data_IF_488285570074
#
_entry.id   IF_488285570074
#
_cell.length_a   1.000
_cell.length_b   1.000
_cell.length_c   1.000
_cell.angle_alpha   90.00
_cell.angle_beta   90.00
_cell.angle_gamma   90.00
#
_symmetry.space_group_name_H-M   'P 1'
#
loop_
_entity.id
_entity.type
_entity.pdbx_description
1 polymer ?
#
# COMPACT_ATOMS: atom_id res chain seq x y z
N UNK A 1 57.97 -11.84 30.61
CA UNK A 1 58.62 -11.60 28.81
C UNK A 1 58.19 -10.76 28.00
N UNK A 2 58.84 -9.26 27.70
CA UNK A 2 58.42 -8.70 26.44
C UNK A 2 57.35 -9.16 25.71
N UNK A 3 57.11 -8.01 24.87
CA UNK A 3 57.41 -6.86 24.86
C UNK A 3 56.77 -5.77 23.77
N UNK A 4 55.93 -5.00 23.35
CA UNK A 4 55.31 -4.20 22.33
C UNK A 4 54.23 -4.76 21.54
N UNK A 5 53.07 -4.22 21.60
CA UNK A 5 53.03 -2.23 20.85
C UNK A 5 52.36 -1.63 21.61
N UNK A 6 52.77 -0.53 21.20
CA UNK A 6 52.16 0.84 22.08
C UNK A 6 51.52 2.02 20.72
N UNK A 7 50.61 2.50 20.84
CA UNK A 7 50.42 3.48 19.50
C UNK A 7 49.19 2.77 18.26
N UNK A 8 48.16 3.48 17.87
CA UNK A 8 47.98 5.01 18.26
C UNK A 8 46.41 4.90 17.88
N UNK A 9 45.64 5.76 18.89
CA UNK A 9 44.54 6.86 19.49
C UNK A 9 44.84 7.97 18.02
N UNK A 10 44.14 7.51 17.09
CA UNK A 10 43.20 8.36 16.08
C UNK A 10 42.81 7.87 14.51
N UNK A 11 41.79 7.90 14.95
CA UNK A 11 40.55 7.99 13.58
C UNK A 11 38.97 7.66 13.93
N UNK A 12 38.38 8.23 14.67
CA UNK A 12 36.81 8.63 14.75
C UNK A 12 36.52 9.91 14.19
N UNK A 13 37.45 10.38 13.34
CA UNK A 13 36.50 11.51 12.73
C UNK A 13 36.99 11.27 11.25
N UNK A 14 35.91 11.20 10.86
CA UNK A 14 35.68 11.45 8.96
C UNK A 14 34.84 10.59 8.42
N UNK A 15 32.96 11.01 8.88
CA UNK A 15 32.58 11.04 7.47
C UNK A 15 31.21 11.15 8.16
N UNK A 16 30.76 12.54 8.98
CA UNK A 16 29.77 13.31 9.15
C UNK A 16 29.35 14.30 8.60
N UNK A 17 30.17 14.96 7.74
CA UNK A 17 29.88 16.33 6.89
C UNK A 17 29.37 15.89 5.52
N UNK A 18 27.74 15.95 5.15
CA UNK A 18 27.13 16.54 4.18
C UNK A 18 25.90 17.10 4.14
N UNK A 19 25.13 16.47 5.39
CA UNK A 19 23.79 17.48 5.73
C UNK A 19 23.37 19.05 6.29
N UNK A 20 24.53 19.80 6.03
CA UNK A 20 24.46 21.27 6.76
C UNK A 20 24.73 22.45 5.39
N UNK A 21 24.01 22.82 4.73
CA UNK A 21 23.85 23.66 4.12
C UNK A 21 22.50 23.52 3.07
N UNK A 22 21.37 24.00 3.86
CA UNK A 22 20.22 24.65 2.79
C UNK A 22 19.19 24.90 3.75
N UNK A 23 19.42 25.64 4.71
CA UNK A 23 18.39 26.35 6.03
C UNK A 23 18.71 27.56 6.57
N UNK A 24 18.84 28.19 5.69
CA UNK A 24 18.81 29.89 5.73
C UNK A 24 19.41 30.58 4.52
N UNK A 25 17.36 30.83 3.90
CA UNK A 25 17.48 32.13 3.72
C UNK A 25 15.95 32.46 3.63
N UNK A 26 15.43 32.59 4.29
CA UNK A 26 13.77 33.41 4.11
C UNK A 26 13.21 34.00 5.64
N UNK A 27 14.02 34.57 6.23
CA UNK A 27 13.26 35.55 7.07
C UNK A 27 13.85 37.03 7.23
N UNK A 28 13.39 37.55 6.64
CA UNK A 28 12.48 39.29 6.74
C UNK A 28 11.93 39.82 6.05
N UNK A 29 10.92 40.65 6.54
CA UNK A 29 10.18 42.06 5.92
C UNK A 29 8.97 40.88 5.06
N UNK A 30 7.56 41.41 6.01
CA UNK A 30 6.69 41.88 5.83
C UNK A 30 5.85 42.54 6.83
N UNK A 31 5.73 43.75 6.97
CA UNK A 31 4.77 44.38 7.49
C UNK A 31 4.44 45.24 6.91
N UNK A 32 3.08 45.35 7.08
CA UNK A 32 1.80 46.43 6.88
C UNK A 32 2.05 47.53 5.62
N UNK A 33 1.04 47.75 4.82
CA UNK A 33 0.03 48.46 4.57
C UNK A 33 -0.68 48.08 3.25
N UNK A 34 -2.42 48.59 3.41
CA UNK A 34 -3.26 48.61 1.88
C UNK A 34 -3.07 50.14 1.71
N UNK A 35 -2.93 50.00 -0.17
CA UNK A 35 -4.05 51.16 -0.58
C UNK A 35 -3.82 51.11 -1.98
N UNK A 36 -5.53 50.96 -2.42
CA UNK A 36 -5.74 51.09 -4.24
C UNK A 36 -4.90 51.77 -4.53
N UNK A 37 -4.79 51.34 -6.31
CA UNK A 37 -5.25 52.19 -7.17
C UNK A 37 -5.23 51.24 -8.67
N UNK A 38 -6.24 51.98 -9.17
CA UNK A 38 -7.03 50.77 -10.60
C UNK A 38 -5.91 51.27 -11.61
N UNK A 39 -5.82 50.29 -12.52
CA UNK A 39 -5.60 50.66 -14.36
C UNK A 39 -5.69 49.54 -14.67
N UNK A 40 -6.61 49.52 -15.46
CA UNK A 40 -7.27 48.46 -16.61
C UNK A 40 -5.92 47.82 -18.12
N UNK A 41 -5.48 46.83 -18.43
CA UNK A 41 -5.28 46.60 -19.78
C UNK A 41 -4.44 45.06 -19.11
N UNK A 42 -4.50 44.54 -20.18
CA UNK A 42 -4.39 42.79 -20.78
C UNK A 42 -4.26 41.80 -19.97
N UNK A 43 -5.81 41.45 -20.03
CA UNK A 43 -6.54 40.16 -19.75
C UNK A 43 -6.69 38.22 -20.03
N UNK A 44 -5.61 38.11 -20.80
CA UNK A 44 -5.01 37.48 -21.12
C UNK A 44 -3.68 36.34 -20.29
N UNK A 45 -2.82 36.93 -19.93
CA UNK A 45 -1.83 36.68 -19.07
C UNK A 45 -1.44 36.50 -17.74
N UNK A 46 -2.57 37.25 -16.96
CA UNK A 46 -2.72 37.12 -15.46
C UNK A 46 -3.56 36.37 -15.06
N UNK A 47 -4.44 35.58 -16.26
CA UNK A 47 -5.31 34.28 -15.53
C UNK A 47 -4.49 33.02 -15.67
N UNK A 48 -3.66 33.03 -16.63
CA UNK A 48 -2.96 31.68 -16.63
C UNK A 48 -1.62 31.90 -15.49
N UNK A 49 -0.82 32.62 -15.24
CA UNK A 49 -0.07 32.93 -14.43
C UNK A 49 -0.45 32.65 -12.82
N UNK A 50 -2.04 33.21 -12.47
CA UNK A 50 -2.05 32.75 -11.12
C UNK A 50 -3.03 31.51 -10.71
N UNK A 51 -3.27 30.78 -12.02
CA UNK A 51 -3.58 29.24 -12.33
C UNK A 51 -2.46 28.23 -11.90
N UNK A 52 -1.48 28.95 -12.35
CA UNK A 52 -0.04 28.16 -11.84
C UNK A 52 0.19 28.37 -11.10
N UNK A 53 0.49 29.70 -10.07
CA UNK A 53 0.79 30.33 -8.98
C UNK A 53 -0.02 29.17 -7.95
N UNK A 54 -1.55 29.38 -8.01
CA UNK A 54 -2.51 28.41 -7.31
C UNK A 54 -2.13 27.24 -7.15
N UNK A 55 -2.04 26.88 -8.25
CA UNK A 55 -1.66 24.99 -8.16
C UNK A 55 -0.60 24.83 -7.63
N UNK A 56 0.61 25.29 -7.88
CA UNK A 56 1.99 25.49 -7.26
C UNK A 56 1.45 25.43 -5.54
N UNK A 57 1.22 26.12 -5.47
CA UNK A 57 0.58 26.48 -3.84
C UNK A 57 -0.06 25.56 -3.19
N UNK A 58 -1.02 24.82 -3.55
CA UNK A 58 -1.99 23.72 -2.89
C UNK A 58 -0.98 22.61 -3.34
N UNK A 59 0.11 22.21 -4.24
CA UNK A 59 0.30 21.20 -4.24
C UNK A 59 1.49 21.28 -2.82
N UNK A 60 2.46 22.35 -2.48
CA UNK A 60 3.21 22.63 -1.24
C UNK A 60 2.46 22.57 -0.26
N UNK A 61 1.15 22.99 -0.15
CA UNK A 61 0.60 22.68 1.10
C UNK A 61 0.04 21.24 1.30
N UNK A 62 -0.09 19.97 0.21
CA UNK A 62 -0.07 18.49 0.52
C UNK A 62 1.47 18.90 1.12
N UNK A 63 2.23 18.92 0.42
CA UNK A 63 4.01 18.84 0.69
C UNK A 63 4.06 18.70 1.98
N UNK A 64 3.52 19.76 2.67
CA UNK A 64 3.63 20.31 4.09
C UNK A 64 3.15 19.42 5.07
N UNK A 65 1.82 19.04 4.24
CA UNK A 65 0.81 17.93 5.37
C UNK A 65 1.46 16.74 5.39
N UNK A 66 2.26 16.07 4.11
CA UNK A 66 3.02 14.98 4.32
C UNK A 66 3.60 15.16 5.30
N UNK A 67 4.53 16.18 5.43
CA UNK A 67 5.67 15.66 6.23
C UNK A 67 5.14 15.69 7.60
N UNK A 68 4.48 17.04 8.25
CA UNK A 68 4.05 16.45 9.27
C UNK A 68 3.41 15.34 9.59
N UNK A 69 2.70 14.66 8.60
CA UNK A 69 2.36 13.16 8.59
C UNK A 69 3.33 12.30 9.07
N UNK A 70 4.10 12.64 7.99
CA UNK A 70 5.50 11.49 8.49
C UNK A 70 6.68 11.85 10.10
N UNK A 71 6.55 13.54 10.08
CA UNK A 71 6.93 13.23 11.76
C UNK A 71 5.78 13.06 12.59
N UNK A 72 4.50 12.93 12.56
CA UNK A 72 3.50 12.15 13.33
C UNK A 72 4.09 10.60 13.54
N UNK A 73 4.26 10.26 12.10
CA UNK A 73 4.43 8.50 12.55
C UNK A 73 5.81 8.48 13.21
N UNK A 74 6.71 8.91 12.97
CA UNK A 74 8.18 8.75 13.16
C UNK A 74 8.17 9.19 15.02
N UNK A 75 7.51 9.79 15.42
CA UNK A 75 7.03 9.72 16.81
C UNK A 75 6.30 8.58 17.52
N UNK A 76 5.11 8.37 17.03
CA UNK A 76 3.98 7.19 17.28
C UNK A 76 4.79 5.99 17.21
N UNK A 77 5.31 5.74 16.40
CA UNK A 77 6.23 4.36 15.94
C UNK A 77 6.83 4.17 16.94
N UNK A 78 7.33 4.95 17.67
CA UNK A 78 8.37 4.87 19.19
C UNK A 78 8.09 4.16 20.49
N UNK A 79 6.44 4.78 20.23
CA UNK A 79 5.40 4.64 21.26
C UNK A 79 5.22 3.30 21.55
N UNK A 80 5.39 2.72 23.04
CA UNK A 80 5.11 1.59 23.53
C UNK A 80 3.31 0.88 23.72
N UNK A 81 3.03 0.23 22.71
CA UNK A 81 1.57 -0.02 22.92
C UNK A 81 1.34 -1.25 23.59
N UNK A 82 0.88 -1.07 24.76
CA UNK A 82 0.28 -2.18 25.57
C UNK A 82 -1.15 -2.68 25.07
N UNK A 83 -1.18 -4.03 24.81
CA UNK A 83 -2.67 -3.98 24.71
C UNK A 83 -3.80 -3.86 25.16
N UNK A 84 -4.67 -3.01 25.17
CA UNK A 84 -5.98 -2.75 26.37
C UNK A 84 -6.38 -3.55 26.77
N UNK A 85 -5.53 -3.96 28.32
CA UNK A 85 -5.57 -5.16 29.38
C UNK A 85 -7.46 -5.06 29.99
N UNK A 86 -7.90 -3.92 29.71
CA UNK A 86 -9.50 -3.45 30.03
C UNK A 86 -10.59 -4.30 29.18
N UNK A 87 -9.89 -4.54 28.46
CA UNK A 87 -10.98 -5.27 26.57
C UNK A 87 -10.58 -6.60 26.57
N UNK A 88 -11.90 -6.90 26.23
CA UNK A 88 -12.05 -8.73 26.05
C UNK A 88 -12.86 -8.42 24.39
N UNK A 89 -12.96 -9.62 24.44
CA UNK A 89 -13.84 -9.94 23.47
C UNK A 89 -15.39 -9.89 23.62
N UNK A 90 -15.49 -9.90 24.87
CA UNK A 90 -17.26 -9.48 25.50
C UNK A 90 -17.24 -8.30 25.23
N UNK A 91 -16.77 -6.84 25.17
CA UNK A 91 -16.94 -5.83 24.70
C UNK A 91 -17.40 -5.74 23.26
N UNK A 92 -16.99 -6.58 22.35
CA UNK A 92 -17.65 -6.84 21.18
C UNK A 92 -18.95 -7.74 20.47
N UNK A 93 -19.79 -7.25 20.03
CA UNK A 93 -20.12 -7.91 19.24
C UNK A 93 -20.30 -8.37 18.07
N UNK A 94 -19.90 -9.37 18.16
CA UNK A 94 -19.87 -10.06 16.49
C UNK A 94 -20.95 -10.36 15.44
N UNK A 95 -21.23 -9.99 14.46
CA UNK A 95 -22.14 -9.62 13.56
C UNK A 95 -21.95 -10.08 12.10
N UNK A 96 -20.54 -10.28 11.59
CA UNK A 96 -20.69 -10.80 10.73
C UNK A 96 -18.96 -11.10 10.34
N UNK A 97 -18.87 -12.42 9.39
CA UNK A 97 -17.55 -12.56 8.77
C UNK A 97 -17.59 -11.96 7.70
N UNK A 98 -16.37 -10.74 7.89
CA UNK A 98 -15.85 -10.18 6.56
C UNK A 98 -14.74 -10.69 5.79
N UNK A 99 -14.10 -11.82 6.39
CA UNK A 99 -13.00 -12.43 5.39
C UNK A 99 -12.49 -14.06 6.33
N UNK A 100 -11.86 -14.57 5.75
CA UNK A 100 -11.05 -15.70 6.30
C UNK A 100 -9.94 -15.68 5.37
N UNK A 101 -8.61 -15.08 6.09
CA UNK A 101 -7.10 -15.23 5.37
C UNK A 101 -6.45 -16.01 6.09
N UNK A 102 -4.92 -15.99 5.60
CA UNK A 102 -4.17 -16.73 5.34
C UNK A 102 -3.43 -17.10 7.19
N UNK A 103 -4.15 -15.31 7.43
CA UNK A 103 -3.31 -14.62 9.00
C UNK A 103 -4.49 -14.56 9.99
N UNK A 104 -5.97 -14.98 9.43
CA UNK A 104 -6.79 -15.39 10.72
C UNK A 104 -8.11 -14.61 10.05
N UNK A 105 -9.54 -14.35 11.01
CA UNK A 105 -10.30 -14.26 10.60
C UNK A 105 -11.44 -12.65 10.59
N UNK A 106 -11.47 -11.90 9.84
CA UNK A 106 -12.17 -10.55 10.29
C UNK A 106 -13.61 -10.40 10.42
N UNK A 107 -14.07 -9.57 11.58
CA UNK A 107 -15.65 -9.29 11.49
C UNK A 107 -15.92 -8.60 11.79
N UNK A 108 -16.74 -7.80 11.16
CA UNK A 108 -17.60 -6.52 11.78
C UNK A 108 -17.79 -6.80 12.93
N UNK A 109 -17.62 -5.80 13.45
CA UNK A 109 -18.30 -6.01 15.65
C UNK A 109 -18.89 -4.77 16.27
N UNK A 110 -19.86 -4.79 17.04
CA UNK A 110 -20.17 -3.62 17.30
C UNK A 110 -19.54 -3.42 18.76
N UNK A 111 -19.10 -2.71 18.77
CA UNK A 111 -17.98 -2.12 19.90
C UNK A 111 -18.94 -1.61 21.02
N UNK A 112 -19.36 -1.97 22.20
CA UNK A 112 -20.41 -1.45 22.94
C UNK A 112 -20.26 -0.84 23.82
N UNK A 113 -18.93 -0.14 24.01
CA UNK A 113 -18.51 0.81 25.04
C UNK A 113 -18.73 2.60 24.40
N UNK A 114 -17.94 2.68 22.68
CA UNK A 114 -18.21 3.48 22.19
C UNK A 114 -19.20 3.25 21.24
N UNK A 115 -20.23 2.39 21.27
CA UNK A 115 -21.14 2.60 20.35
C UNK A 115 -21.03 2.58 18.68
N UNK A 116 -20.02 2.01 18.41
CA UNK A 116 -19.07 2.34 16.63
C UNK A 116 -18.89 0.44 16.43
N UNK A 117 -19.33 0.23 14.73
CA UNK A 117 -19.15 -0.54 14.14
C UNK A 117 -17.36 -0.59 13.91
N UNK A 118 -16.40 -1.84 14.03
CA UNK A 118 -15.38 -1.86 13.80
C UNK A 118 -15.09 -3.28 13.31
N UNK A 119 -14.17 -3.59 11.92
CA UNK A 119 -13.47 -4.67 11.28
C UNK A 119 -12.65 -5.26 12.51
N UNK A 120 -12.54 -6.35 13.01
CA UNK A 120 -12.19 -7.10 14.21
C UNK A 120 -11.34 -8.34 13.55
N UNK A 121 -10.27 -7.98 13.54
CA UNK A 121 -9.18 -8.65 12.58
C UNK A 121 -8.43 -9.76 14.14
N UNK A 122 -9.38 -11.04 13.84
CA UNK A 122 -8.97 -12.24 15.09
C UNK A 122 -7.89 -13.36 14.83
N UNK A 123 -6.74 -13.22 15.63
CA UNK A 123 -5.71 -13.99 14.77
C UNK A 123 -5.19 -14.97 15.80
N UNK A 124 -4.73 -16.58 15.07
CA UNK A 124 -4.78 -17.32 16.37
C UNK A 124 -3.12 -17.61 16.79
N UNK A 125 -2.98 -17.25 18.58
CA UNK A 125 -1.42 -17.23 18.89
C UNK A 125 -0.71 -18.40 18.70
N UNK A 126 -1.60 -19.92 18.37
CA UNK A 126 -0.63 -21.01 18.04
C UNK A 126 0.05 -21.07 16.66
N UNK A 127 -1.01 -20.45 15.63
CA UNK A 127 -0.63 -20.03 14.23
C UNK A 127 0.21 -19.32 13.99
N UNK A 128 0.35 -17.83 14.91
CA UNK A 128 1.44 -17.43 14.60
C UNK A 128 2.82 -17.69 15.14
N UNK A 129 2.84 -18.57 16.19
CA UNK A 129 4.10 -19.81 16.77
C UNK A 129 4.25 -20.22 15.36
N UNK A 130 3.49 -21.23 15.27
CA UNK A 130 3.89 -22.34 14.22
C UNK A 130 4.77 -21.60 12.68
N UNK A 131 3.98 -20.43 12.42
CA UNK A 131 4.56 -19.62 11.34
C UNK A 131 5.85 -18.97 11.35
N UNK A 132 6.25 -18.61 12.48
CA UNK A 132 7.40 -17.58 12.92
C UNK A 132 6.74 -16.13 12.84
N UNK A 133 5.50 -15.91 12.66
CA UNK A 133 4.84 -14.47 12.29
C UNK A 133 4.76 -14.03 13.56
N UNK A 134 5.14 -14.06 14.84
CA UNK A 134 5.03 -13.16 15.96
C UNK A 134 5.47 -11.81 15.51
N UNK A 135 6.61 -11.65 14.96
CA UNK A 135 7.24 -10.31 15.08
C UNK A 135 6.38 -9.32 13.38
N UNK A 136 6.18 -10.39 12.90
CA UNK A 136 5.29 -9.85 11.88
C UNK A 136 3.75 -9.22 12.00
N UNK A 137 2.91 -9.89 13.23
CA UNK A 137 1.91 -9.49 13.79
C UNK A 137 2.11 -8.28 14.61
N UNK A 138 3.62 -8.13 15.40
CA UNK A 138 3.65 -6.98 16.66
C UNK A 138 3.85 -5.41 15.54
N UNK A 139 4.60 -6.07 14.74
CA UNK A 139 4.94 -4.85 13.16
C UNK A 139 3.24 -4.54 12.87
N UNK A 140 2.80 -5.38 12.36
CA UNK A 140 1.65 -5.06 11.63
C UNK A 140 0.41 -3.83 12.49
N UNK A 141 0.66 -4.88 13.67
CA UNK A 141 -0.04 -3.95 14.82
C UNK A 141 0.33 -1.95 15.43
N UNK A 142 1.65 -2.53 15.26
CA UNK A 142 2.68 -0.72 15.40
C UNK A 142 2.69 0.00 14.46
N UNK A 143 2.37 -0.46 13.26
CA UNK A 143 2.56 0.32 11.89
C UNK A 143 0.98 1.09 11.93
N UNK A 144 -0.32 0.31 12.06
CA UNK A 144 -1.39 0.30 11.89
C UNK A 144 -1.70 1.54 13.16
N UNK A 145 -1.04 1.52 13.98
CA UNK A 145 -1.12 2.22 15.40
C UNK A 145 -0.80 3.56 14.39
N UNK A 146 0.97 3.77 13.98
CA UNK A 146 0.92 4.86 13.84
C UNK A 146 0.64 5.50 12.58
N UNK A 147 0.36 5.06 12.13
CA UNK A 147 0.00 5.39 10.45
C UNK A 147 -1.26 6.33 10.18
N UNK A 148 -1.64 7.60 9.81
CA UNK A 148 -2.60 8.49 9.95
C UNK A 148 -2.60 8.86 8.52
N UNK A 149 -3.62 8.51 7.84
CA UNK A 149 -3.94 8.94 6.48
C UNK A 149 -4.81 8.44 5.50
N UNK A 150 -5.67 9.78 5.26
CA UNK A 150 -7.52 9.73 4.68
C UNK A 150 -7.79 8.16 3.57
N UNK A 151 -6.19 7.92 3.37
CA UNK A 151 -6.27 6.86 2.32
C UNK A 151 -5.63 5.27 2.84
N UNK A 152 -5.49 5.27 3.81
CA UNK A 152 -5.12 3.79 4.52
C UNK A 152 -6.08 3.95 6.06
N UNK A 153 -6.31 2.53 6.25
CA UNK A 153 -7.20 2.28 6.93
C UNK A 153 -6.79 2.93 8.59
N UNK A 154 -8.16 3.29 9.13
CA UNK A 154 -7.68 3.60 10.63
C UNK A 154 -7.36 2.34 11.70
N UNK A 155 -6.45 2.43 12.67
CA UNK A 155 -6.50 1.65 13.57
C UNK A 155 -7.33 2.32 14.54
N UNK A 156 -7.97 1.18 15.90
CA UNK A 156 -8.62 1.67 16.38
C UNK A 156 -8.94 1.26 18.24
N UNK A 157 -8.08 -0.46 17.95
CA UNK A 157 -7.81 -0.71 19.29
C UNK A 157 -6.97 -1.99 18.86
N UNK A 158 -6.15 -2.42 19.85
CA UNK A 158 -5.97 -3.65 19.75
C UNK A 158 -5.54 -4.34 21.42
N UNK A 159 -6.22 -5.91 21.44
CA UNK A 159 -6.52 -6.38 22.75
C UNK A 159 -5.76 -8.12 22.62
N UNK A 160 -5.98 -8.70 23.56
CA UNK A 160 -5.68 -10.60 23.25
C UNK A 160 -6.23 -11.13 24.33
N UNK A 161 -6.93 -12.47 24.23
CA UNK A 161 -7.19 -13.35 25.40
C UNK A 161 -6.34 -14.49 25.36
N UNK A 162 -6.87 -15.23 25.53
CA UNK A 162 -6.06 -16.96 25.95
C UNK A 162 -5.55 -17.32 24.64
N UNK A 163 -6.48 -17.19 23.50
CA UNK A 163 -5.98 -17.83 22.19
C UNK A 163 -5.92 -17.33 21.24
N UNK A 164 -6.35 -15.79 21.18
CA UNK A 164 -6.66 -14.71 20.08
C UNK A 164 -5.61 -13.43 20.26
N UNK A 165 -5.06 -13.09 19.17
CA UNK A 165 -4.61 -12.28 19.06
C UNK A 165 -6.00 -11.02 18.20
N UNK A 166 -6.28 -10.19 19.00
CA UNK A 166 -7.39 -9.11 17.82
C UNK A 166 -6.78 -7.79 17.41
N UNK A 167 -7.08 -7.01 16.12
CA UNK A 167 -6.74 -5.72 15.87
C UNK A 167 -7.99 -5.25 15.29
N UNK A 168 -8.22 -3.87 15.92
CA UNK A 168 -9.57 -3.71 15.60
C UNK A 168 -9.52 -2.62 14.98
N UNK A 169 -9.90 -2.38 13.50
CA UNK A 169 -9.87 -1.22 12.62
C UNK A 169 -11.37 0.02 12.72
N UNK A 170 -11.36 0.92 12.07
CA UNK A 170 -12.70 1.41 11.73
C UNK A 170 -12.81 0.48 9.63
N UNK A 171 -14.48 0.94 10.86
CA UNK A 171 -15.20 -0.12 9.29
C UNK A 171 -15.38 0.71 7.81
N UNK A 172 -15.21 0.03 6.90
CA UNK A 172 -15.32 0.14 5.36
C UNK A 172 -16.62 -0.12 4.88
N UNK A 173 -17.76 0.31 4.74
CA UNK A 173 -19.14 0.29 4.04
C UNK A 173 -19.27 -0.47 2.20
N UNK A 174 -17.96 -0.03 1.82
CA UNK A 174 -17.93 0.24 -0.10
C UNK A 174 -17.88 -0.64 -0.36
N UNK A 175 -17.46 -1.81 -0.26
CA UNK A 175 -16.49 -3.07 -1.13
C UNK A 175 -15.43 -3.12 -1.08
N UNK A 176 -14.78 -4.08 -2.03
CA UNK A 176 -13.40 -3.79 -2.55
C UNK A 176 -13.60 -3.39 -3.86
N UNK A 177 -12.43 -2.87 -4.29
CA UNK A 177 -12.32 -2.07 -5.61
C UNK A 177 -12.10 -3.09 -6.52
N UNK A 178 -11.70 -4.49 -6.45
CA UNK A 178 -12.13 -5.93 -6.86
C UNK A 178 -13.55 -6.43 -7.75
N UNK A 179 -14.05 -6.01 -6.42
CA UNK A 179 -15.90 -6.63 -6.65
C UNK A 179 -16.23 -5.27 -7.28
N UNK A 180 -15.96 -4.27 -7.33
CA UNK A 180 -16.35 -2.94 -8.40
C UNK A 180 -15.75 -3.14 -9.76
N UNK A 181 -14.62 -3.22 -9.97
CA UNK A 181 -14.35 -3.84 -11.53
C UNK A 181 -14.92 -5.38 -12.08
N UNK A 182 -15.36 -5.64 -11.10
CA UNK A 182 -15.77 -7.49 -11.57
C UNK A 182 -17.21 -7.05 -11.98
N UNK A 183 -17.80 -5.85 -11.58
CA UNK A 183 -19.40 -5.70 -12.01
C UNK A 183 -19.27 -4.29 -13.21
N UNK A 184 -17.96 -3.53 -13.02
CA UNK A 184 -18.20 -2.93 -14.38
C UNK A 184 -16.60 -2.62 -14.76
N UNK A 185 -16.66 -2.33 -16.08
CA UNK A 185 -15.33 -1.72 -16.35
C UNK A 185 -14.93 -0.43 -16.03
N UNK A 186 -14.08 -0.03 -15.34
CA UNK A 186 -13.88 1.66 -15.00
C UNK A 186 -13.38 2.67 -16.46
N UNK A 187 -13.99 3.44 -16.26
CA UNK A 187 -13.98 4.39 -17.01
C UNK A 187 -12.20 5.08 -16.67
N UNK A 188 -11.46 5.80 -17.62
CA UNK A 188 -10.10 5.88 -17.36
C UNK A 188 -10.19 7.39 -16.30
N UNK A 189 -11.19 8.04 -16.09
CA UNK A 189 -11.97 9.01 -15.36
C UNK A 189 -11.86 8.58 -13.70
N UNK A 190 -12.46 7.58 -13.61
CA UNK A 190 -12.63 6.84 -12.22
C UNK A 190 -11.25 5.90 -12.32
N UNK A 191 -10.53 5.37 -13.04
CA UNK A 191 -9.46 4.86 -12.66
C UNK A 191 -8.41 6.00 -11.88
N UNK A 192 -8.37 7.04 -12.94
CA UNK A 192 -7.20 7.99 -12.42
C UNK A 192 -7.54 8.80 -11.23
N UNK A 193 -8.80 8.80 -10.74
CA UNK A 193 -9.49 9.06 -9.33
C UNK A 193 -9.38 8.06 -7.95
N UNK A 194 -9.35 6.53 -8.77
CA UNK A 194 -8.45 6.01 -7.74
C UNK A 194 -7.11 5.67 -7.26
N UNK A 195 -6.71 5.99 -8.57
CA UNK A 195 -5.28 5.45 -8.93
C UNK A 195 -4.37 7.06 -8.33
N UNK A 196 -4.81 8.17 -8.27
CA UNK A 196 -4.31 9.43 -7.69
C UNK A 196 -4.10 8.85 -5.91
N UNK A 197 -5.35 8.30 -5.20
CA UNK A 197 -5.32 8.21 -3.90
C UNK A 197 -4.79 6.99 -3.64
N UNK A 198 -4.35 5.79 -4.58
CA UNK A 198 -3.33 5.26 -3.94
C UNK A 198 -1.66 5.47 -3.95
N UNK A 199 -1.10 6.78 -5.29
CA UNK A 199 -0.57 7.42 -5.71
C UNK A 199 -0.02 8.29 -3.70
N UNK A 200 -1.48 8.74 -3.53
CA UNK A 200 -0.74 9.81 -1.80
C UNK A 200 -0.50 8.44 -0.89
N UNK A 201 -1.38 7.04 -0.84
CA UNK A 201 -1.23 6.45 0.16
C UNK A 201 0.08 5.50 0.37
N UNK A 202 0.85 5.51 -0.95
CA UNK A 202 1.87 5.17 -1.47
C UNK A 202 2.96 6.43 -0.73
N UNK A 203 3.21 7.47 -1.51
CA UNK A 203 3.58 8.42 -1.22
C UNK A 203 4.17 8.68 0.49
N UNK A 204 2.59 8.64 0.86
CA UNK A 204 3.03 8.74 2.90
C UNK A 204 3.96 7.46 3.63
N UNK A 205 3.56 6.40 3.05
CA UNK A 205 4.16 4.96 3.26
C UNK A 205 5.66 5.13 3.25
N UNK A 206 5.90 5.47 1.66
CA UNK A 206 7.25 5.49 1.45
C UNK A 206 8.59 6.69 2.46
N UNK A 207 7.23 7.65 2.53
CA UNK A 207 7.85 9.09 3.01
C UNK A 207 8.43 8.35 4.47
N UNK A 208 7.44 7.20 5.40
CA UNK A 208 7.48 6.84 6.88
C UNK A 208 8.37 5.55 6.42
N UNK A 209 9.33 5.21 5.28
CA UNK A 209 10.17 4.33 5.20
C UNK A 209 9.12 2.63 4.89
N UNK A 210 8.09 2.72 4.85
CA UNK A 210 7.35 1.55 5.04
C UNK A 210 7.03 1.42 3.33
N UNK A 211 7.34 0.16 2.96
CA UNK A 211 6.95 -0.69 1.74
C UNK A 211 5.84 -1.83 1.83
N UNK A 212 4.75 -1.52 1.10
CA UNK A 212 3.90 -1.94 1.57
C UNK A 212 3.39 -3.67 1.12
N UNK A 213 3.74 -3.99 -0.47
CA UNK A 213 4.15 -5.06 -1.00
C UNK A 213 3.12 -6.25 -1.21
N UNK A 214 1.82 -5.79 -1.00
CA UNK A 214 0.35 -6.63 -1.23
C UNK A 214 -0.75 -5.56 -1.62
N UNK A 215 -0.26 -4.97 -2.86
CA UNK A 215 -0.82 -3.86 -3.35
C UNK A 215 -2.06 -5.08 -4.18
N UNK A 216 -3.41 -4.71 -4.15
CA UNK A 216 -4.01 -5.56 -5.16
C UNK A 216 -5.46 -4.88 -4.77
N UNK A 217 -6.35 -5.29 -5.93
CA UNK A 217 -7.80 -4.70 -5.73
C UNK A 217 -8.74 -4.97 -4.71
N UNK A 218 -8.27 -6.30 -3.73
CA UNK A 218 -9.17 -6.98 -3.25
C UNK A 218 -8.73 -5.80 -1.61
N UNK A 219 -7.60 -5.19 -2.00
CA UNK A 219 -6.89 -4.71 -0.31
C UNK A 219 -6.97 -3.00 -0.60
N UNK A 220 -7.95 -2.74 -1.77
CA UNK A 220 -8.20 -1.56 -1.48
C UNK A 220 -9.80 -1.33 -1.54
N UNK A 221 -10.31 -0.76 -0.38
CA UNK A 221 -11.78 -1.00 0.10
C UNK A 221 -12.29 0.43 0.21
N UNK A 222 -13.61 0.73 -0.54
CA UNK A 222 -14.02 2.14 -0.56
C UNK A 222 -14.89 2.66 0.83
N UNK A 223 -14.82 3.86 1.13
CA UNK A 223 -15.62 4.05 2.07
C UNK A 223 -16.88 4.34 1.30
N UNK A 224 -18.11 4.31 2.57
CA UNK A 224 -19.45 4.72 2.19
C UNK A 224 -19.50 5.83 1.59
N UNK A 225 -18.23 7.30 1.08
CA UNK A 225 -18.48 8.31 0.77
C UNK A 225 -18.07 8.36 -0.57
N UNK A 226 -17.15 6.71 -1.08
CA UNK A 226 -16.57 6.72 -2.23
C UNK A 226 -15.24 6.98 -2.24
N UNK A 227 -14.58 7.21 -1.66
CA UNK A 227 -12.91 7.07 -1.78
C UNK A 227 -12.54 6.09 -1.18
N UNK A 228 -11.22 5.73 -1.69
CA UNK A 228 -10.58 4.73 -1.03
C UNK A 228 -9.93 4.20 -0.06
N UNK A 229 -9.46 3.29 0.71
CA UNK A 229 -8.35 3.23 2.03
C UNK A 229 -7.47 1.83 1.77
N UNK A 230 -6.80 2.08 1.89
CA UNK A 230 -5.42 0.07 1.55
C UNK A 230 -6.07 -0.04 3.22
N UNK A 231 -6.22 -1.41 3.07
CA UNK A 231 -6.10 -2.33 4.37
C UNK A 231 -5.26 -3.42 4.33
N UNK A 232 -5.19 -4.35 5.26
CA UNK A 232 -3.93 -5.24 5.90
C UNK A 232 -2.52 -5.40 5.47
N UNK A 233 -2.13 -4.81 6.39
CA UNK A 233 -0.55 -4.18 6.66
C UNK A 233 0.50 -5.20 6.77
N UNK A 234 -0.12 -6.50 6.92
CA UNK A 234 0.49 -7.90 7.28
C UNK A 234 1.82 -8.17 6.14
N UNK A 235 1.72 -7.45 5.17
CA UNK A 235 3.48 -8.18 4.26
C UNK A 235 3.80 -6.26 4.67
N UNK A 236 3.36 -5.16 4.81
CA UNK A 236 4.42 -4.45 5.40
C UNK A 236 5.61 -4.29 6.16
N UNK A 237 6.33 -3.65 5.54
CA UNK A 237 8.12 -3.45 6.23
C UNK A 237 8.38 -2.40 6.22
N UNK A 238 9.05 -1.81 7.32
CA UNK A 238 9.67 -0.86 7.65
C UNK A 238 11.46 -1.80 7.00
N UNK A 239 11.37 -0.19 6.28
CA UNK A 239 12.78 -0.69 5.46
C UNK A 239 14.10 0.35 6.09
N UNK A 240 15.23 -0.49 6.79
CA UNK A 240 16.08 0.04 6.94
C UNK A 240 17.40 0.41 6.55
N UNK A 241 16.80 -0.68 5.21
CA UNK A 241 18.24 -0.75 4.03
C UNK A 241 17.46 -1.43 2.93
N UNK A 242 17.35 -2.40 2.67
CA UNK A 242 16.68 -3.32 1.81
C UNK A 242 15.55 -4.42 2.21
N UNK A 243 14.81 -5.36 1.43
CA UNK A 243 14.13 -6.37 1.86
C UNK A 243 14.90 -7.71 0.51
N UNK A 244 14.91 -8.40 0.86
CA UNK A 244 14.71 -9.96 -0.02
C UNK A 244 13.83 -11.09 0.43
N UNK A 245 12.71 -10.68 1.09
CA UNK A 245 11.84 -11.46 1.25
C UNK A 245 10.54 -11.71 0.14
N UNK A 246 10.52 -13.16 -0.41
CA UNK A 246 9.65 -13.37 -1.39
C UNK A 246 8.16 -12.93 -1.06
N UNK A 247 7.29 -12.02 -1.50
CA UNK A 247 5.96 -12.07 -0.48
C UNK A 247 5.23 -11.32 -1.81
N UNK A 248 3.97 -10.98 -1.48
CA UNK A 248 2.59 -10.77 -2.33
C UNK A 248 1.92 -11.73 -3.08
N UNK A 249 1.14 -11.12 -3.90
CA UNK A 249 -0.11 -11.47 -4.88
C UNK A 249 0.70 -12.47 -5.80
N UNK A 250 0.56 -13.51 -6.67
CA UNK A 250 0.90 -13.76 -7.99
C UNK A 250 1.00 -13.16 -8.89
N UNK A 251 0.06 -12.25 -9.52
CA UNK A 251 -0.25 -11.33 -10.80
C UNK A 251 -0.01 -10.14 -10.66
N UNK A 252 0.73 -9.60 -9.29
CA UNK A 252 0.87 -8.54 -8.57
C UNK A 252 2.42 -8.54 -8.59
N UNK A 253 3.17 -9.21 -8.58
CA UNK A 253 4.52 -9.54 -8.13
C UNK A 253 5.69 -8.65 -9.06
N UNK A 254 6.46 -7.72 -8.97
CA UNK A 254 7.64 -7.36 -9.30
C UNK A 254 8.07 -8.28 -10.03
N UNK A 255 9.19 -7.65 -11.27
CA UNK A 255 9.94 -8.79 -11.36
C UNK A 255 11.36 -9.70 -10.53
N UNK A 256 11.98 -8.22 -9.97
CA UNK A 256 12.72 -7.59 -8.72
C UNK A 256 12.76 -9.26 -7.47
N UNK A 257 11.10 -9.12 -7.37
CA UNK A 257 11.19 -10.41 -6.48
C UNK A 257 10.86 -11.39 -6.87
N UNK A 258 10.17 -11.59 -7.66
CA UNK A 258 10.56 -12.79 -8.60
C UNK A 258 12.22 -13.42 -8.72
N UNK A 259 13.16 -12.31 -8.73
CA UNK A 259 13.96 -12.77 -9.52
C UNK A 259 15.35 -12.47 -8.10
N UNK A 260 14.66 -13.19 -6.75
CA UNK A 260 14.99 -12.36 -5.55
C UNK A 260 16.29 -11.07 -5.52
N UNK A 261 15.88 -10.28 -6.01
CA UNK A 261 16.87 -9.13 -6.02
C UNK A 261 16.67 -8.48 -4.86
N UNK A 262 17.54 -7.79 -3.84
CA UNK A 262 17.52 -6.44 -2.69
C UNK A 262 16.44 -5.89 -3.48
N UNK A 263 15.51 -5.19 -2.86
CA UNK A 263 14.01 -4.42 -3.04
C UNK A 263 14.10 -3.32 -1.78
N UNK A 264 13.35 -2.10 -2.42
CA UNK A 264 12.86 -0.80 -1.42
C UNK A 264 11.32 -0.85 -1.66
N UNK A 265 11.10 0.05 -2.17
CA UNK A 265 10.14 0.92 -2.84
C UNK A 265 9.35 0.05 -3.77
N UNK A 266 10.09 0.06 -4.98
CA UNK A 266 10.22 -0.46 -6.26
C UNK A 266 8.70 -1.14 -6.61
N UNK A 267 8.82 -1.93 -5.63
CA UNK A 267 7.80 -3.18 -6.30
C UNK A 267 6.00 -2.71 -5.95
N UNK A 268 6.23 -1.80 -5.43
CA UNK A 268 4.53 -0.98 -4.84
C UNK A 268 4.31 -0.10 -6.22
N UNK A 269 5.55 0.72 -6.72
CA UNK A 269 5.41 0.82 -8.11
C UNK A 269 5.08 0.66 -9.31
N UNK A 270 5.61 -0.94 -9.29
CA UNK A 270 5.54 -1.86 -10.38
C UNK A 270 3.87 -2.26 -10.57
N UNK A 271 3.19 -2.11 -8.96
CA UNK A 271 2.40 -2.99 -8.69
C UNK A 271 0.78 -2.20 -9.15
N UNK A 272 1.75 -0.95 -8.63
CA UNK A 272 0.69 0.15 -9.10
C UNK A 272 0.11 0.45 -10.46
N UNK A 273 1.38 0.01 -11.26
CA UNK A 273 1.16 0.18 -13.22
C UNK A 273 0.28 -1.30 -13.38
N UNK A 274 0.35 -2.12 -12.37
CA UNK A 274 -0.53 -3.21 -12.70
C UNK A 274 -1.98 -3.11 -12.55
N UNK A 275 -2.10 -2.15 -11.53
CA UNK A 275 -3.88 -2.08 -11.22
C UNK A 275 -4.32 -1.05 -11.85
N UNK A 276 -3.07 -0.04 -12.64
CA UNK A 276 -3.91 1.16 -13.35
C UNK A 276 -4.21 0.50 -14.77
N UNK A 277 -3.50 -0.49 -15.22
CA UNK A 277 -3.58 -1.26 -16.01
C UNK A 277 -5.15 -2.53 -16.24
N UNK A 278 -5.13 -3.02 -14.82
CA UNK A 278 -5.98 -3.79 -14.83
C UNK A 278 -7.69 -3.32 -14.38
N UNK A 279 -7.50 -1.87 -13.96
CA UNK A 279 -8.92 -0.71 -14.18
C UNK A 279 -9.17 -0.25 -15.39
N UNK A 280 -8.21 0.11 -15.97
CA UNK A 280 -8.65 0.68 -17.40
C UNK A 280 -8.94 -0.73 -18.71
N UNK A 281 -8.44 -1.53 -18.61
CA UNK A 281 -8.93 -2.82 -19.63
C UNK A 281 -9.48 -4.17 -18.61
N UNK A 282 -9.98 -4.19 -17.65
CA UNK A 282 -10.89 -5.20 -16.89
C UNK A 282 -9.71 -6.46 -16.86
N UNK A 283 -8.16 -6.53 -16.96
CA UNK A 283 -7.51 -7.29 -16.81
C UNK A 283 -6.00 -6.97 -16.76
N UNK A 284 -6.00 -8.00 -15.79
CA UNK A 284 -4.10 -7.82 -15.41
C UNK A 284 -3.20 -7.98 -16.47
N UNK A 285 -2.30 -7.72 -16.79
CA UNK A 285 -1.55 -7.16 -18.12
C UNK A 285 -0.29 -9.00 -18.39
N UNK A 286 -0.46 -9.62 -17.41
CA UNK A 286 0.21 -10.88 -17.48
C UNK A 286 -0.54 -11.75 -17.23
N UNK A 287 -1.97 -11.43 -17.52
CA UNK A 287 -2.32 -13.11 -17.13
C UNK A 287 -2.64 -13.42 -18.39
N UNK A 288 -3.38 -15.05 -17.99
CA UNK A 288 -3.57 -16.03 -19.13
C UNK A 288 -4.55 -15.55 -20.24
N UNK A 289 -5.05 -14.49 -19.90
CA UNK A 289 -6.17 -13.96 -20.77
C UNK A 289 -6.20 -12.87 -22.06
N UNK A 290 -4.86 -12.63 -22.01
CA UNK A 290 -4.21 -12.10 -23.59
C UNK A 290 -4.27 -13.04 -24.21
N UNK A 291 -5.37 -13.45 -24.95
CA UNK A 291 -5.39 -14.19 -26.35
C UNK A 291 -5.32 -13.30 -27.42
N UNK A 292 -3.98 -13.31 -27.52
CA UNK A 292 -3.48 -12.52 -28.79
C UNK A 292 -4.47 -13.28 -30.02
N UNK A 293 -4.95 -12.94 -30.95
CA UNK A 293 -5.01 -13.25 -32.36
C UNK A 293 -3.82 -13.74 -32.83
N UNK A 294 -3.14 -15.05 -32.19
CA UNK A 294 -2.19 -15.79 -33.19
C UNK A 294 -2.75 -17.07 -32.89
N UNK A 295 -3.58 -17.44 -33.72
CA UNK A 295 -3.52 -19.32 -34.37
C UNK A 295 -3.44 -20.40 -33.61
N UNK A 296 -4.67 -20.80 -32.85
CA UNK A 296 -4.74 -21.67 -32.31
C UNK A 296 -3.80 -22.88 -32.99
N UNK A 297 -2.80 -23.71 -32.78
CA UNK A 297 -1.99 -24.75 -33.28
C UNK A 297 -1.10 -24.71 -32.83
N UNK A 298 -0.72 -24.91 -31.39
CA UNK A 298 0.28 -25.90 -31.03
C UNK A 298 0.57 -25.48 -29.55
N UNK A 299 -0.64 -25.80 -28.93
CA UNK A 299 -0.45 -25.61 -27.24
C UNK A 299 -1.10 -26.76 -26.13
N UNK A 300 -1.23 -27.61 -26.86
CA UNK A 300 -2.14 -28.82 -25.85
C UNK A 300 -1.09 -30.20 -25.54
N UNK A 301 0.03 -29.93 -25.47
CA UNK A 301 1.18 -31.48 -25.35
C UNK A 301 1.96 -31.17 -24.10
N UNK A 302 1.93 -30.24 -23.38
CA UNK A 302 2.80 -29.76 -22.30
C UNK A 302 2.26 -30.32 -20.87
N UNK A 303 1.49 -30.53 -20.75
CA UNK A 303 0.53 -30.94 -18.78
C UNK A 303 0.37 -32.25 -18.49
N UNK A 304 1.55 -33.41 -19.69
CA UNK A 304 0.87 -34.58 -18.99
C UNK A 304 2.42 -35.08 -19.28
N UNK A 305 3.49 -35.56 -18.65
CA UNK A 305 4.57 -36.29 -18.30
C UNK A 305 4.90 -35.98 -16.85
N UNK A 306 4.58 -37.24 -16.61
CA UNK A 306 4.89 -37.92 -14.62
C UNK A 306 6.69 -37.57 -14.66
N UNK A 307 7.13 -37.04 -13.23
CA UNK A 307 8.06 -37.43 -12.29
C UNK A 307 8.84 -38.70 -13.20
N UNK A 308 9.98 -38.33 -13.04
CA UNK A 308 11.19 -39.09 -12.49
C UNK A 308 12.45 -38.42 -12.19
N UNK A 309 13.22 -38.37 -10.89
CA UNK A 309 14.47 -38.39 -10.64
C UNK A 309 15.39 -37.81 -11.42
N UNK A 310 16.41 -36.61 -10.98
CA UNK A 310 17.64 -36.25 -10.53
C UNK A 310 17.97 -35.53 -10.11
N UNK A 311 19.05 -35.74 -8.73
CA UNK A 311 19.27 -35.06 -8.03
C UNK A 311 20.51 -34.25 -8.24
N UNK A 312 21.25 -32.84 -7.42
CA UNK A 312 22.44 -32.53 -7.75
C UNK A 312 23.16 -32.01 -8.74
N UNK A 313 22.43 -30.72 -8.37
CA UNK A 313 23.66 -29.53 -8.35
C UNK A 313 23.27 -27.75 -8.01
N UNK A 314 23.65 -27.46 -7.26
CA UNK A 314 23.37 -25.92 -6.69
C UNK A 314 23.53 -24.78 -7.53
N UNK A 315 22.35 -24.29 -7.86
CA UNK A 315 21.56 -23.15 -8.01
C UNK A 315 19.98 -23.04 -8.18
N UNK A 316 19.84 -22.38 -6.94
CA UNK A 316 18.40 -22.26 -6.07
C UNK A 316 17.72 -21.49 -6.53
N UNK A 317 17.58 -21.03 -8.03
CA UNK A 317 16.53 -20.61 -8.45
C UNK A 317 15.09 -21.33 -8.04
N UNK A 318 14.51 -20.74 -7.61
CA UNK A 318 13.02 -21.17 -6.97
C UNK A 318 12.39 -21.74 -8.46
N UNK A 319 11.96 -23.31 -8.89
CA UNK A 319 11.14 -23.60 -9.93
C UNK A 319 9.95 -22.90 -9.87
N UNK A 320 9.59 -21.50 -10.16
CA UNK A 320 7.66 -21.58 -10.39
C UNK A 320 7.06 -22.74 -9.93
N UNK A 321 5.98 -22.73 -9.28
CA UNK A 321 5.26 -24.28 -9.50
C UNK A 321 4.28 -24.23 -10.36
N UNK A 322 4.30 -25.24 -11.07
CA UNK A 322 3.87 -25.37 -12.70
C UNK A 322 2.48 -24.38 -12.84
N UNK A 323 1.82 -24.33 -12.06
CA UNK A 323 0.76 -23.51 -11.69
C UNK A 323 0.91 -22.47 -12.73
N UNK A 324 2.18 -21.15 -12.17
CA UNK A 324 2.22 -20.14 -12.26
C UNK A 324 3.62 -19.35 -13.30
N UNK A 325 4.49 -20.82 -13.96
CA UNK A 325 5.42 -20.60 -14.55
C UNK A 325 5.50 -19.35 -15.77
N UNK A 326 4.48 -19.66 -16.48
CA UNK A 326 4.30 -18.57 -17.80
C UNK A 326 3.86 -17.75 -17.40
N UNK A 327 3.11 -16.91 -16.14
CA UNK A 327 3.20 -16.05 -16.18
C UNK A 327 4.27 -14.80 -15.15
N UNK A 328 5.17 -15.90 -14.82
CA UNK A 328 5.99 -16.08 -13.70
C UNK A 328 7.59 -15.15 -15.12
N UNK A 329 7.53 -16.23 -15.95
CA UNK A 329 8.39 -16.08 -17.26
C UNK A 329 7.73 -14.78 -17.93
N UNK A 330 6.47 -14.48 -18.15
CA UNK A 330 6.13 -13.11 -18.95
C UNK A 330 6.65 -11.97 -17.95
N UNK A 331 6.27 -12.20 -17.07
CA UNK A 331 6.75 -10.98 -15.57
C UNK A 331 8.39 -10.63 -15.76
N UNK A 332 9.20 -11.21 -16.50
CA UNK A 332 10.80 -11.64 -15.94
C UNK A 332 11.11 -10.95 -17.43
N UNK A 333 10.57 -11.49 -18.41
CA UNK A 333 10.63 -11.70 -20.07
C UNK A 333 10.40 -10.19 -20.55
N UNK A 334 9.29 -9.81 -19.86
CA UNK A 334 8.69 -8.47 -20.52
C UNK A 334 7.86 -9.00 -21.43
N UNK A 335 6.23 -8.68 -22.03
CA UNK A 335 4.94 -8.52 -22.58
C UNK A 335 5.70 -7.86 -23.90
N UNK A 336 5.51 -7.83 -24.98
CA UNK A 336 5.99 -7.19 -26.31
C UNK A 336 4.53 -6.65 -26.72
N UNK A 337 3.41 -6.70 -26.21
CA UNK A 337 1.87 -6.14 -26.34
C UNK A 337 1.63 -5.98 -25.55
N UNK A 338 1.63 -4.90 -24.64
CA UNK A 338 0.66 -3.99 -24.12
C UNK A 338 -0.31 -3.54 -24.94
N UNK A 339 -0.79 -3.29 -25.68
CA UNK A 339 -1.63 -2.98 -26.51
C UNK A 339 -3.10 -2.75 -26.08
N UNK A 340 -2.96 -1.22 -25.71
CA UNK A 340 -4.40 -0.70 -24.60
C UNK A 340 -5.01 0.19 -25.61
N UNK A 341 -6.35 -0.69 -26.24
CA UNK A 341 -7.58 -0.59 -27.01
C UNK A 341 -7.95 0.51 -26.08
N UNK A 342 -8.59 1.62 -26.57
CA UNK A 342 -9.31 2.89 -25.87
C UNK A 342 -9.18 3.49 -24.37
N UNK A 343 -7.80 3.63 -24.49
CA UNK A 343 -7.25 4.32 -23.28
C UNK A 343 -6.25 5.26 -24.21
N UNK A 344 -5.82 6.93 -23.25
CA UNK A 344 -5.20 7.55 -23.64
C UNK A 344 -4.04 7.19 -23.66
N UNK A 345 -3.03 7.88 -24.92
CA UNK A 345 -1.92 7.93 -24.93
C UNK A 345 -1.15 8.46 -23.35
N UNK A 346 -1.00 9.30 -22.73
CA UNK A 346 -0.68 9.33 -21.51
C UNK A 346 -1.11 8.40 -20.38
N UNK A 347 -2.00 7.49 -20.27
CA UNK A 347 -2.23 6.47 -19.54
C UNK A 347 -1.40 5.42 -20.34
N UNK A 348 -0.87 5.12 -21.70
CA UNK A 348 -0.45 4.08 -21.90
C UNK A 348 1.39 4.35 -21.65
N UNK A 349 1.61 5.79 -21.99
CA UNK A 349 3.03 6.10 -20.89
C UNK A 349 3.16 5.91 -19.67
N UNK A 350 2.15 6.33 -19.11
CA UNK A 350 2.08 5.88 -17.26
C UNK A 350 1.91 4.82 -17.55
N UNK A 351 1.85 3.66 -17.29
CA UNK A 351 1.64 2.17 -17.02
C UNK A 351 3.17 1.77 -17.93
N UNK A 352 3.44 2.12 -18.76
CA UNK A 352 4.88 1.53 -19.26
C UNK A 352 5.67 2.28 -18.49
N UNK A 353 5.70 2.92 -18.16
CA UNK A 353 6.84 3.44 -16.69
C UNK A 353 6.72 3.46 -15.91
N UNK A 354 5.69 2.47 -14.94
CA UNK A 354 5.50 2.19 -13.94
C UNK A 354 6.06 0.45 -14.27
N UNK A 355 6.07 -0.07 -15.23
CA UNK A 355 6.43 -1.66 -15.79
C UNK A 355 7.68 -1.61 -16.39
N UNK A 356 8.22 -0.76 -16.12
CA UNK A 356 10.10 -0.79 -16.32
C UNK A 356 10.29 -1.76 -15.54
N UNK A 357 11.37 -2.92 -16.21
CA UNK A 357 12.15 -4.15 -15.72
C UNK A 357 13.27 -3.04 -15.21
N UNK A 358 13.92 -2.19 -15.24
CA UNK A 358 14.85 -1.63 -15.12
C UNK A 358 14.34 -0.69 -14.17
N UNK A 359 15.05 -0.86 -12.63
CA UNK A 359 14.15 -0.11 -11.50
C UNK A 359 14.50 1.47 -11.38
N UNK A 360 15.45 1.59 -12.59
CA UNK A 360 16.24 2.74 -12.63
C UNK A 360 15.60 4.09 -13.06
N UNK A 361 14.72 3.16 -14.11
CA UNK A 361 14.25 3.65 -15.57
C UNK A 361 12.57 3.73 -14.62
N UNK A 362 12.11 3.16 -13.65
CA UNK A 362 10.25 2.64 -13.35
C UNK A 362 10.76 4.01 -12.60
N UNK A 363 9.05 4.46 -13.37
CA UNK A 363 8.82 5.71 -12.53
C UNK A 363 8.36 5.87 -10.78
N UNK A 364 8.57 6.69 -10.29
CA UNK A 364 8.83 6.64 -8.77
C UNK A 364 9.88 6.29 -8.20
N UNK A 365 10.91 5.32 -9.19
CA UNK A 365 12.55 5.11 -8.46
C UNK A 365 13.59 5.38 -9.35
N UNK A 366 13.17 6.77 -10.20
CA UNK A 366 13.82 7.97 -11.22
C UNK A 366 14.65 8.40 -10.29
N UNK A 367 15.27 9.46 -10.50
CA UNK A 367 16.04 10.74 -9.72
C UNK A 367 15.45 11.31 -8.87
N UNK A 368 13.96 11.98 -9.57
CA UNK A 368 13.04 12.99 -8.68
C UNK A 368 12.17 12.11 -7.86
N UNK A 369 12.07 10.97 -7.51
CA UNK A 369 11.35 9.60 -7.18
C UNK A 369 9.73 9.88 -7.43
N UNK A 370 8.89 9.80 -6.11
CA UNK A 370 7.48 9.88 -6.45
C UNK A 370 7.12 11.38 -7.56
N UNK A 371 7.78 12.62 -7.11
CA UNK A 371 7.42 13.74 -7.88
C UNK A 371 7.23 13.48 -9.12
N UNK A 372 7.98 12.63 -10.08
CA UNK A 372 8.04 12.27 -11.51
C UNK A 372 5.70 11.48 -11.64
N UNK A 373 5.44 10.71 -10.79
CA UNK A 373 4.47 10.30 -10.78
C UNK A 373 3.21 11.74 -10.36
N UNK A 374 3.38 12.39 -9.35
CA UNK A 374 2.82 13.41 -9.47
C UNK A 374 2.52 14.36 -10.33
N UNK A 375 3.19 14.52 -11.12
CA UNK A 375 3.80 15.60 -12.48
C UNK A 375 3.33 15.14 -13.75
N UNK A 376 3.51 13.89 -13.87
CA UNK A 376 2.64 12.61 -14.72
C UNK A 376 2.15 13.40 -15.51
N UNK A 377 1.80 13.55 -17.14
CA UNK A 377 0.54 14.04 -17.87
C UNK A 377 -0.85 13.49 -17.45
N UNK A 378 -0.61 12.34 -17.59
CA UNK A 378 -2.03 11.51 -16.87
C UNK A 378 -2.84 12.05 -15.71
N UNK A 379 -2.18 12.37 -14.59
CA UNK A 379 -2.57 13.13 -13.76
C UNK A 379 -2.70 14.48 -13.99
N UNK A 380 -2.62 14.96 -15.09
CA UNK A 380 -3.09 16.65 -15.43
C UNK A 380 -4.43 16.97 -15.03
N UNK A 381 -4.98 17.45 -14.15
CA UNK A 381 -6.52 18.27 -13.75
C UNK A 381 -6.49 17.41 -12.27
N UNK A 382 -5.34 16.68 -11.60
CA UNK A 382 -5.97 16.43 -10.51
C UNK A 382 -5.08 16.78 -9.58
N UNK A 383 -5.99 17.86 -9.08
CA UNK A 383 -5.46 19.18 -7.29
C UNK A 383 -5.49 17.62 -6.44
N UNK A 384 -3.89 17.24 -5.66
CA UNK A 384 -4.08 16.24 -5.10
C UNK A 384 -4.10 16.74 -3.70
N UNK A 385 -4.10 18.50 -3.32
CA UNK A 385 -4.71 18.83 -2.29
C UNK A 385 -5.54 18.65 -1.86
N UNK A 386 -7.04 19.08 -2.80
CA UNK A 386 -8.56 18.88 -2.64
C UNK A 386 -8.52 17.64 -2.54
N UNK A 387 -8.11 16.81 -3.57
CA UNK A 387 -8.16 15.19 -2.99
C UNK A 387 -8.02 14.62 -1.92
N UNK A 388 -6.83 15.10 -1.18
CA UNK A 388 -6.44 14.56 0.48
C UNK A 388 -7.63 15.41 1.40
N UNK A 389 -7.75 16.17 1.01
CA UNK A 389 -8.90 17.52 1.71
C UNK A 389 -10.57 16.44 1.39
N UNK A 390 -10.73 14.99 0.66
CA UNK A 390 -11.85 14.56 0.25
C UNK A 390 -12.74 15.90 0.03
N UNK A 391 -12.48 16.55 -1.25
CA UNK A 391 -13.18 17.88 -1.84
C UNK A 391 -13.62 17.41 -3.42
N UNK A 392 -13.14 16.04 -3.70
CA UNK A 392 -13.87 15.95 -4.74
C UNK A 392 -15.41 15.10 -4.51
N UNK A 393 -15.72 15.44 -5.78
CA UNK A 393 -17.45 14.26 -5.71
C UNK A 393 -16.86 12.91 -6.59
N UNK A 394 -16.85 11.83 -5.50
CA UNK A 394 -16.52 10.77 -6.42
C UNK A 394 -17.10 10.09 -7.41
N UNK A 395 -16.71 9.60 -8.50
CA UNK A 395 -17.17 9.24 -9.55
C UNK A 395 -18.02 7.83 -9.03
N UNK A 396 -17.59 7.37 -8.16
CA UNK A 396 -18.79 6.25 -7.83
C UNK A 396 -18.63 6.28 -6.34
N UNK A 397 -19.96 6.15 -5.72
CA UNK A 397 -20.66 6.37 -4.53
C UNK A 397 -21.31 4.89 -4.23
N UNK A 398 -20.24 4.12 -3.60
CA UNK A 398 -21.05 2.92 -2.99
C UNK A 398 -22.67 2.55 -2.38
N UNK A 399 -23.49 2.19 -3.04
CA UNK A 399 -24.94 1.79 -2.31
C UNK A 399 -24.78 0.83 -0.92
N UNK A 400 -24.27 1.64 -0.11
CA UNK A 400 -24.06 1.20 1.42
C UNK A 400 -25.43 0.85 2.37
N UNK A 401 -25.77 -0.64 2.60
CA UNK A 401 -27.03 -1.22 3.25
C UNK A 401 -26.53 -0.68 4.40
N UNK A 402 -27.60 -0.12 4.98
CA UNK A 402 -28.03 -0.21 6.18
C UNK A 402 -28.41 -1.55 6.65
N UNK A 403 -27.73 -1.86 7.50
CA UNK A 403 -27.67 -3.50 7.72
C UNK A 403 -28.79 -4.12 8.14
N UNK A 404 -28.85 -5.19 7.40
CA UNK A 404 -30.43 -6.10 7.24
C UNK A 404 -29.92 -6.51 9.04
N UNK A 405 -30.69 -6.20 9.57
CA UNK A 405 -30.95 -6.30 11.42
C UNK A 405 -31.49 -8.03 11.03
N UNK A 406 -30.17 -9.23 11.97
CA UNK A 406 -30.69 -10.52 12.14
C UNK A 406 -30.99 -11.64 11.23
N UNK A 407 -30.38 -11.46 9.04
CA UNK A 407 -30.12 -12.25 8.76
C UNK A 407 -28.76 -12.70 8.33
N UNK A 408 -27.58 -12.71 8.89
CA UNK A 408 -26.04 -12.97 8.39
C UNK A 408 -25.56 -13.40 9.97
N UNK A 409 -26.19 -13.97 10.89
CA UNK A 409 -25.48 -14.67 11.50
C UNK A 409 -24.73 -15.72 10.65
N UNK A 410 -23.27 -15.55 9.93
CA UNK A 410 -22.45 -16.57 10.06
C UNK A 410 -21.52 -17.40 11.13
N UNK A 411 -22.04 -17.94 11.67
CA UNK A 411 -21.60 -18.72 13.40
C UNK A 411 -20.19 -19.32 12.83
N UNK A 412 -19.17 -17.86 12.38
CA UNK A 412 -17.78 -18.75 12.79
C UNK A 412 -17.71 -18.29 13.93
N UNK A 413 -17.60 -19.18 14.65
CA UNK A 413 -17.31 -19.78 16.38
C UNK A 413 -15.71 -20.13 16.50
N UNK A 414 -15.35 -18.86 17.03
CA UNK A 414 -13.81 -18.62 17.98
C UNK A 414 -14.15 -19.59 18.45
N UNK A 415 -12.78 -20.48 18.56
CA UNK A 415 -12.98 -21.24 19.88
C UNK A 415 -12.31 -20.74 20.85
N UNK A 416 -12.85 -21.12 22.33
CA UNK A 416 -11.95 -20.55 23.38
C UNK A 416 -11.70 -21.60 24.69
N UNK A 417 -10.54 -21.26 24.93
CA UNK A 417 -9.88 -22.26 25.67
C UNK A 417 -9.44 -21.68 27.05
N UNK A 418 -9.97 -21.97 28.26
CA UNK A 418 -9.80 -21.78 29.83
C UNK A 418 -8.35 -21.32 30.08
N UNK A 419 -7.63 -22.04 29.65
CA UNK A 419 -6.11 -22.02 29.86
C UNK A 419 -5.67 -20.75 28.82
N UNK A 420 -4.43 -20.40 29.32
CA UNK A 420 -3.89 -19.20 28.93
C UNK A 420 -2.70 -19.79 28.07
N UNK A 421 -2.73 -19.29 26.85
CA UNK A 421 -1.66 -20.20 25.86
C UNK A 421 -0.80 -18.80 25.60
N UNK A 422 0.49 -18.86 25.12
CA UNK A 422 1.53 -18.34 24.47
C UNK A 422 1.77 -16.83 25.29
N UNK A 423 1.45 -16.92 26.58
CA UNK A 423 1.39 -15.34 27.43
C UNK A 423 2.67 -14.53 27.44
N UNK A 424 4.12 -15.67 27.83
CA UNK A 424 5.02 -15.13 27.48
C UNK A 424 5.57 -14.48 25.99
N UNK A 425 5.11 -15.18 24.84
CA UNK A 425 5.29 -14.73 23.55
C UNK A 425 5.09 -13.63 23.62
N UNK A 426 3.78 -13.98 23.49
CA UNK A 426 2.29 -12.30 23.08
C UNK A 426 2.50 -10.98 24.53
N UNK A 427 3.88 -11.41 25.33
CA UNK A 427 3.82 -9.99 26.27
C UNK A 427 3.41 -8.81 26.09
N UNK A 428 4.65 -8.36 24.63
CA UNK A 428 4.48 -7.33 23.48
C UNK A 428 3.55 -6.75 23.25
N UNK A 429 2.60 -7.78 22.92
CA UNK A 429 1.34 -7.70 21.93
C UNK A 429 0.74 -6.61 23.27
#
# INVERSE_FOLDING_TARGET
MKSKLNGTSSFINQTLDIIYIESNLFENQFCINKRKTRSIKTRSRFSLVSITESKSNEFNEYLQERQYMIENFNKFLTTQLRANENLSLDSFKLIHSLGEGGYGSVFLAYHNNTNEYVALKAIKKSTLIENDEQNTILSERQYAFALHHPNIVQFITSFKDNEYVYIGFEWLQGGDLYSLMSYQKLTELQAKFFAAQIVMALDYLHGCKIVYRDLKPENIVLTCHGYIKLIDLGLAKLIRGYSETFCGTPHYIAPEILMHRPYTISPDYWTLGIIIHEMVTGIAPYDRTYRIHENESTENEYDNRSTSTIENSSSDIIRPTSKHYNMYHRIITGCSSMHLEDVTHNCTILIHDLLQHNINQRLGCRQRGILDIFEHPWFNQINFWNLYQQKYLPPFIPLCKYFPTNKYQSETILKFTANKQYEYDFIEF
#
